data_IF_005833304765
#
_entry.id   IF_005833304765
#
_cell.length_a   1.000
_cell.length_b   1.000
_cell.length_c   1.000
_cell.angle_alpha   90.00
_cell.angle_beta   90.00
_cell.angle_gamma   90.00
#
_symmetry.space_group_name_H-M   'P 1'
#
loop_
_entity.id
_entity.type
_entity.pdbx_description
1 polymer ?
#
# COMPACT_ATOMS: atom_id res chain seq x y z
N UNK A 1 53.92 54.98 -41.28
CA UNK A 1 52.78 54.41 -41.07
C UNK A 1 52.67 53.25 -39.89
N UNK A 2 51.87 53.92 -38.65
CA UNK A 2 51.79 53.75 -37.46
C UNK A 2 51.20 52.57 -37.47
N UNK A 3 51.29 51.48 -36.99
CA UNK A 3 50.62 50.03 -37.01
C UNK A 3 50.82 49.87 -34.81
N UNK A 4 48.93 50.41 -35.05
CA UNK A 4 48.46 50.50 -33.39
C UNK A 4 47.92 49.08 -33.40
N UNK A 5 48.48 48.38 -32.32
CA UNK A 5 48.00 47.20 -31.65
C UNK A 5 46.67 47.33 -30.60
N UNK A 6 45.55 46.76 -30.97
CA UNK A 6 44.59 46.73 -30.11
C UNK A 6 44.42 45.35 -29.43
N UNK A 7 45.27 45.56 -28.05
CA UNK A 7 45.04 44.23 -27.25
C UNK A 7 43.66 44.29 -26.34
N UNK A 8 43.10 43.32 -27.11
CA UNK A 8 41.51 43.23 -26.25
C UNK A 8 41.86 42.56 -24.91
N UNK A 9 41.38 43.03 -24.00
CA UNK A 9 41.75 42.34 -22.28
C UNK A 9 40.39 41.88 -22.53
N UNK A 10 40.17 40.58 -22.42
CA UNK A 10 38.76 39.96 -22.14
C UNK A 10 38.49 39.73 -20.84
N UNK A 11 37.82 40.90 -19.74
CA UNK A 11 37.38 40.23 -18.69
C UNK A 11 36.62 39.53 -18.76
N UNK A 12 36.79 38.06 -18.31
CA UNK A 12 36.02 36.75 -17.70
C UNK A 12 35.62 37.11 -16.24
N UNK A 13 34.41 38.31 -16.44
CA UNK A 13 33.27 37.84 -15.30
C UNK A 13 32.64 36.93 -14.81
N UNK A 14 33.88 35.84 -13.78
CA UNK A 14 33.07 34.80 -13.25
C UNK A 14 32.43 35.04 -12.16
N UNK A 15 30.91 34.73 -12.75
CA UNK A 15 29.88 34.95 -11.91
C UNK A 15 29.85 34.09 -10.65
N UNK A 16 30.62 34.23 -9.39
CA UNK A 16 30.41 33.27 -8.53
C UNK A 16 28.45 33.30 -8.17
N UNK A 17 28.03 31.99 -8.68
CA UNK A 17 26.55 31.74 -8.06
C UNK A 17 27.23 31.84 -6.20
N UNK A 18 26.57 32.96 -5.71
CA UNK A 18 26.66 32.73 -4.06
C UNK A 18 25.59 31.68 -3.44
N UNK A 19 25.44 30.56 -3.50
CA UNK A 19 25.25 29.85 -2.71
C UNK A 19 24.55 30.59 -1.52
N UNK A 20 23.47 31.42 -1.27
CA UNK A 20 23.05 31.72 0.62
C UNK A 20 22.89 30.10 0.84
N UNK A 21 23.88 29.85 1.86
CA UNK A 21 23.42 29.16 2.79
C UNK A 21 23.25 29.68 4.55
N UNK A 22 21.69 29.01 4.46
CA UNK A 22 21.14 29.82 5.56
C UNK A 22 21.38 29.08 6.81
N UNK A 23 21.56 30.33 7.86
CA UNK A 23 21.77 29.37 8.91
C UNK A 23 20.80 29.91 10.19
N UNK A 24 20.88 29.21 11.49
CA UNK A 24 19.77 29.52 12.17
C UNK A 24 20.28 29.10 13.92
N UNK A 25 20.16 30.33 13.94
CA UNK A 25 20.83 29.68 16.20
C UNK A 25 19.43 29.65 17.02
N UNK A 26 17.91 29.73 16.99
CA UNK A 26 16.48 29.20 17.24
C UNK A 26 16.38 28.53 16.57
N UNK A 27 15.36 27.49 17.31
CA UNK A 27 14.58 26.90 17.33
C UNK A 27 12.85 26.68 17.20
N UNK A 28 12.02 26.59 16.30
CA UNK A 28 10.70 27.54 16.63
C UNK A 28 9.43 26.19 16.04
N UNK A 29 8.97 25.23 16.97
CA UNK A 29 8.37 24.34 16.45
C UNK A 29 6.72 24.78 16.71
N UNK A 30 6.02 24.36 15.53
CA UNK A 30 4.54 24.49 16.06
C UNK A 30 3.71 23.59 15.57
N UNK A 31 2.24 23.45 15.95
CA UNK A 31 1.43 22.55 15.79
C UNK A 31 1.47 20.89 16.21
N UNK A 32 2.37 20.89 17.27
CA UNK A 32 2.45 19.60 17.57
C UNK A 32 1.74 19.73 19.09
N UNK A 33 1.19 18.57 19.44
CA UNK A 33 -0.10 18.27 20.53
C UNK A 33 0.57 17.27 21.32
N UNK A 34 1.04 16.10 20.92
CA UNK A 34 1.51 14.76 21.87
C UNK A 34 3.05 14.70 21.56
N UNK A 35 3.78 15.19 20.15
CA UNK A 35 4.99 14.91 20.27
C UNK A 35 5.51 16.56 20.84
N UNK A 36 6.63 16.23 21.59
CA UNK A 36 7.37 17.33 22.07
C UNK A 36 8.42 17.73 20.94
N UNK A 37 8.12 19.08 21.28
CA UNK A 37 8.81 20.35 20.52
C UNK A 37 10.41 19.84 20.20
N UNK A 38 10.90 19.12 21.17
CA UNK A 38 12.51 18.41 21.55
C UNK A 38 12.70 16.95 20.62
N UNK A 39 11.58 16.33 20.75
CA UNK A 39 11.58 15.12 19.74
C UNK A 39 11.64 15.71 18.27
N UNK A 40 10.68 16.62 18.01
CA UNK A 40 10.83 17.28 16.90
C UNK A 40 11.76 17.48 16.01
N UNK A 41 12.52 18.76 16.93
CA UNK A 41 14.27 19.08 16.77
C UNK A 41 14.82 17.55 16.16
N UNK A 42 14.79 16.68 17.13
CA UNK A 42 15.61 15.70 16.94
C UNK A 42 15.85 14.96 15.75
N UNK A 43 14.07 14.81 15.31
CA UNK A 43 14.10 14.21 14.14
C UNK A 43 14.62 15.15 12.75
N UNK A 44 14.91 16.25 12.95
CA UNK A 44 15.26 17.08 11.76
C UNK A 44 16.77 16.53 12.11
N UNK A 45 17.63 16.35 12.68
CA UNK A 45 18.94 16.54 12.57
C UNK A 45 19.27 17.37 12.39
N UNK A 46 18.99 18.68 12.21
CA UNK A 46 19.64 19.95 11.82
C UNK A 46 20.25 20.74 13.26
N UNK A 47 21.20 21.39 13.41
CA UNK A 47 22.23 22.05 14.28
C UNK A 47 22.04 23.07 14.35
N UNK A 48 22.06 24.19 15.24
CA UNK A 48 22.49 25.42 15.05
C UNK A 48 23.50 25.87 14.38
N UNK A 49 23.63 27.25 14.24
CA UNK A 49 25.04 27.89 13.56
C UNK A 49 26.05 26.80 12.67
N UNK A 50 25.39 26.23 11.69
CA UNK A 50 25.92 25.53 10.34
C UNK A 50 24.88 26.18 9.34
N UNK A 51 25.99 26.17 8.38
CA UNK A 51 25.57 26.64 6.95
C UNK A 51 24.94 25.30 6.54
N UNK A 52 23.33 25.68 5.91
CA UNK A 52 22.47 24.96 5.59
C UNK A 52 22.00 24.78 4.09
N UNK A 53 22.44 24.12 3.44
CA UNK A 53 22.06 24.23 1.87
C UNK A 53 20.28 23.69 2.05
N UNK A 54 19.69 24.46 0.89
CA UNK A 54 17.88 23.64 0.58
C UNK A 54 17.81 22.27 0.73
N UNK A 55 19.28 21.57 0.29
CA UNK A 55 19.06 20.01 -0.16
C UNK A 55 19.06 19.34 1.82
N UNK A 56 19.40 20.34 2.83
CA UNK A 56 19.68 20.12 4.14
C UNK A 56 18.16 19.70 4.66
N UNK A 57 17.43 21.49 4.51
CA UNK A 57 16.27 21.44 4.85
C UNK A 57 15.00 20.22 4.34
N UNK A 58 15.47 19.68 2.85
CA UNK A 58 14.60 18.56 2.20
C UNK A 58 14.72 17.42 3.37
N UNK A 59 15.81 17.36 3.69
CA UNK A 59 16.57 16.12 4.44
C UNK A 59 15.77 15.78 5.51
N UNK A 60 15.66 17.28 6.37
CA UNK A 60 15.06 17.39 7.50
C UNK A 60 13.44 17.07 7.75
N UNK A 61 13.01 17.61 6.38
CA UNK A 61 11.35 17.61 6.14
C UNK A 61 11.02 16.03 6.02
N UNK A 62 11.54 15.17 5.44
CA UNK A 62 12.10 13.87 4.39
C UNK A 62 11.91 12.81 6.45
N UNK A 63 13.13 13.59 7.03
CA UNK A 63 13.60 12.51 8.46
C UNK A 63 11.83 13.19 9.41
N UNK A 64 11.68 14.44 9.45
CA UNK A 64 10.26 13.92 10.30
C UNK A 64 9.26 13.57 9.88
N UNK A 65 8.96 13.69 8.50
CA UNK A 65 7.51 13.12 7.61
C UNK A 65 7.58 11.68 7.43
N UNK A 66 9.06 11.08 7.55
CA UNK A 66 9.09 9.67 7.35
C UNK A 66 8.99 9.00 8.87
N UNK A 67 8.81 9.68 10.11
CA UNK A 67 8.37 9.03 11.49
C UNK A 67 6.73 8.53 10.99
N UNK A 68 5.85 8.62 9.99
CA UNK A 68 4.71 8.78 9.94
C UNK A 68 3.67 9.25 11.13
N UNK A 69 4.64 10.37 12.10
CA UNK A 69 3.94 10.82 12.90
C UNK A 69 2.96 11.97 12.81
N UNK A 70 3.08 12.79 11.44
CA UNK A 70 2.70 13.58 10.87
C UNK A 70 2.12 13.78 9.69
N UNK A 71 0.79 14.01 9.82
CA UNK A 71 0.11 14.51 7.99
C UNK A 71 0.60 15.56 7.15
N UNK A 72 1.05 17.03 7.89
CA UNK A 72 1.86 17.72 6.99
C UNK A 72 3.38 18.23 8.00
N UNK A 73 4.33 18.66 7.20
CA UNK A 73 5.81 18.82 7.66
C UNK A 73 6.09 19.73 7.07
N UNK A 74 6.14 21.20 7.28
CA UNK A 74 6.79 22.22 6.91
C UNK A 74 8.26 22.55 7.65
N UNK A 75 9.47 23.20 6.71
CA UNK A 75 10.77 23.37 7.77
C UNK A 75 10.71 24.35 6.55
N UNK A 76 11.30 25.80 7.27
CA UNK A 76 12.36 26.68 6.83
C UNK A 76 12.82 27.51 7.76
N UNK A 77 13.66 28.53 7.20
CA UNK A 77 14.41 29.28 8.01
C UNK A 77 13.98 30.97 8.34
N UNK A 78 13.68 31.42 8.62
CA UNK A 78 13.33 32.67 8.77
C UNK A 78 13.77 33.42 10.28
N UNK A 79 14.17 34.66 9.87
CA UNK A 79 14.73 35.52 11.38
C UNK A 79 15.46 34.88 11.85
N UNK A 80 16.74 34.23 11.31
CA UNK A 80 18.11 33.66 12.49
C UNK A 80 17.00 32.32 13.39
N UNK A 81 15.90 31.94 12.75
CA UNK A 81 14.79 31.07 13.41
C UNK A 81 14.68 29.73 12.38
N UNK A 82 14.84 28.22 12.70
CA UNK A 82 14.29 27.34 11.96
C UNK A 82 13.01 26.94 12.78
N UNK A 83 12.04 27.37 12.02
CA UNK A 83 10.76 26.71 12.28
C UNK A 83 10.40 25.34 11.12
N UNK A 84 9.62 24.72 12.23
CA UNK A 84 9.18 23.48 11.89
C UNK A 84 7.93 23.47 12.59
N UNK A 85 6.94 23.66 10.88
CA UNK A 85 5.28 23.65 11.20
C UNK A 85 4.79 22.02 11.24
N UNK A 86 3.69 21.31 11.70
CA UNK A 86 3.91 19.77 11.57
C UNK A 86 2.04 20.04 12.26
N UNK A 87 1.69 18.83 11.70
CA UNK A 87 0.02 18.55 11.73
C UNK A 87 -0.02 17.16 12.42
N UNK A 88 -0.43 16.87 13.30
CA UNK A 88 0.22 15.29 13.82
C UNK A 88 -1.49 14.53 13.10
N UNK A 89 -0.98 13.24 12.81
CA UNK A 89 -2.21 12.40 12.65
C UNK A 89 -2.99 12.08 13.91
N UNK A 90 -4.30 11.89 13.87
CA UNK A 90 -5.10 11.74 15.01
C UNK A 90 -4.44 9.86 15.40
N UNK A 91 -4.64 10.02 16.80
CA UNK A 91 -4.66 8.43 16.98
C UNK A 91 -6.17 7.43 16.71
N UNK A 92 -5.56 6.35 16.44
CA UNK A 92 -6.69 5.65 16.42
C UNK A 92 -7.10 5.07 17.67
N UNK A 93 -8.47 5.51 18.09
CA UNK A 93 -8.90 4.96 19.13
C UNK A 93 -9.42 3.42 19.03
N UNK A 94 -10.22 3.25 18.18
CA UNK A 94 -10.92 2.00 17.63
C UNK A 94 -11.38 1.71 16.35
N UNK A 95 -10.95 0.14 16.57
CA UNK A 95 -10.99 -0.10 14.65
C UNK A 95 -12.05 -1.42 14.77
N UNK A 96 -13.31 -1.16 13.54
CA UNK A 96 -14.46 -2.14 13.78
C UNK A 96 -14.64 -2.98 12.12
N UNK A 97 -14.94 -4.09 12.09
CA UNK A 97 -15.44 -4.68 11.36
C UNK A 97 -16.50 -5.25 11.52
N UNK A 98 -17.11 -4.41 10.37
CA UNK A 98 -18.84 -4.37 10.38
C UNK A 98 -19.49 -5.27 9.29
N UNK A 99 -20.83 -5.97 9.57
CA UNK A 99 -20.80 -7.24 8.13
C UNK A 99 -20.23 -8.23 8.37
N UNK A 100 -19.33 -8.75 9.17
CA UNK A 100 -19.29 -10.10 9.44
C UNK A 100 -19.16 -10.56 10.55
N UNK A 101 -20.55 -11.91 10.07
CA UNK A 101 -21.01 -12.92 11.50
C UNK A 101 -19.81 -13.73 12.21
N UNK A 102 -18.67 -13.77 11.76
CA UNK A 102 -17.70 -15.29 12.09
C UNK A 102 -16.83 -14.16 12.45
N UNK A 103 -16.70 -14.02 14.04
CA UNK A 103 -15.59 -13.45 15.23
C UNK A 103 -14.20 -14.36 14.87
N UNK A 104 -13.92 -15.26 14.11
CA UNK A 104 -12.88 -15.87 13.61
C UNK A 104 -12.35 -15.28 12.28
N UNK A 105 -13.62 -15.07 11.43
CA UNK A 105 -12.77 -14.17 10.34
C UNK A 105 -12.47 -12.67 10.57
N UNK A 106 -13.17 -12.02 11.97
CA UNK A 106 -12.82 -11.08 12.44
C UNK A 106 -11.54 -10.70 12.68
N UNK A 107 -10.79 -11.59 13.76
CA UNK A 107 -9.55 -11.64 14.23
C UNK A 107 -9.13 -11.91 12.44
N UNK A 108 -8.90 -12.67 11.51
CA UNK A 108 -8.09 -13.13 10.87
C UNK A 108 -7.75 -11.77 10.17
N UNK A 109 -8.93 -10.67 10.07
CA UNK A 109 -8.54 -9.22 9.27
C UNK A 109 -7.75 -8.60 10.13
N UNK A 110 -8.05 -8.69 11.64
CA UNK A 110 -7.46 -7.89 12.43
C UNK A 110 -5.87 -7.97 12.30
N UNK A 111 -5.64 -9.16 12.32
CA UNK A 111 -4.24 -9.91 12.14
C UNK A 111 -3.29 -9.15 10.77
N UNK A 112 -4.59 -9.44 10.50
CA UNK A 112 -3.65 -8.80 8.68
C UNK A 112 -3.57 -7.51 8.03
N UNK A 113 -4.29 -6.94 9.16
CA UNK A 113 -4.05 -4.71 8.69
C UNK A 113 -3.29 -4.45 9.86
N UNK A 114 -2.69 -3.40 8.93
CA UNK A 114 -1.33 -2.57 9.27
C UNK A 114 -2.02 -1.33 10.86
N UNK A 115 -2.98 -1.13 10.62
CA UNK A 115 -3.38 -0.35 11.23
C UNK A 115 -4.11 -0.74 12.23
N UNK A 116 -3.75 -0.30 13.70
CA UNK A 116 -4.04 -0.88 15.15
C UNK A 116 -4.49 0.35 15.86
N UNK A 117 -5.51 -0.33 17.18
CA UNK A 117 -6.10 1.17 18.06
C UNK A 117 -4.43 1.34 18.98
N UNK A 118 -4.86 2.77 19.24
CA UNK A 118 -3.70 3.49 20.17
C UNK A 118 -2.37 3.88 19.29
N UNK A 119 -2.42 3.39 17.48
CA UNK A 119 -1.34 3.85 16.84
C UNK A 119 -1.74 5.37 16.08
N UNK A 120 -0.66 5.66 15.94
CA UNK A 120 -0.92 7.06 14.65
C UNK A 120 -1.49 6.73 13.35
N UNK A 121 -3.08 7.53 13.16
CA UNK A 121 -3.14 7.10 11.92
C UNK A 121 -2.67 6.71 10.58
N UNK A 122 -3.45 6.67 9.23
CA UNK A 122 -1.97 7.04 8.38
C UNK A 122 -3.09 6.61 6.93
N UNK A 123 -3.00 7.22 6.51
CA UNK A 123 -3.71 7.41 4.98
C UNK A 123 -3.26 6.24 3.95
N UNK A 124 -2.12 5.99 4.03
CA UNK A 124 -1.33 5.00 3.07
C UNK A 124 -1.58 3.62 3.62
N UNK A 125 -1.76 3.52 5.12
CA UNK A 125 -1.94 2.44 6.05
C UNK A 125 -3.40 1.86 5.56
N UNK A 126 -4.12 2.96 5.85
CA UNK A 126 -5.27 2.39 5.60
C UNK A 126 -5.71 2.16 3.74
N UNK A 127 -5.32 2.62 3.02
CA UNK A 127 -5.27 2.10 1.67
C UNK A 127 -4.76 0.78 1.40
N UNK A 128 -3.93 0.40 2.19
CA UNK A 128 -2.97 -0.71 2.06
C UNK A 128 -3.96 -1.80 2.72
N UNK A 129 -4.59 -1.60 4.04
CA UNK A 129 -5.41 -2.48 4.91
C UNK A 129 -6.69 -2.55 4.17
N UNK A 130 -7.36 -1.81 3.22
CA UNK A 130 -8.75 -1.77 2.12
C UNK A 130 -8.15 -3.20 1.30
N UNK A 131 -6.50 -2.89 0.62
CA UNK A 131 -6.51 -3.36 -0.05
C UNK A 131 -6.28 -5.34 0.12
N UNK A 132 -5.78 -5.52 1.81
CA UNK A 132 -5.59 -6.63 2.07
C UNK A 132 -7.03 -7.24 2.40
N UNK A 133 -7.98 -6.20 3.17
CA UNK A 133 -8.96 -6.42 3.26
C UNK A 133 -9.71 -7.52 1.91
N UNK A 134 -10.00 -6.76 0.94
CA UNK A 134 -10.30 -7.16 -0.23
C UNK A 134 -9.72 -8.24 -0.76
N UNK A 135 -8.31 -8.63 -0.47
CA UNK A 135 -7.66 -9.54 -1.77
C UNK A 135 -8.09 -10.85 -0.16
N UNK A 136 -8.29 -10.91 0.75
CA UNK A 136 -9.01 -11.47 1.91
C UNK A 136 -9.88 -12.64 1.46
N UNK A 137 -10.94 -11.67 1.39
CA UNK A 137 -12.89 -11.87 0.81
C UNK A 137 -12.14 -12.21 -0.38
N UNK A 138 -11.61 -11.81 -1.31
CA UNK A 138 -11.83 -13.13 -2.70
C UNK A 138 -11.06 -14.27 -2.30
N UNK A 139 -9.66 -14.67 -1.31
CA UNK A 139 -8.85 -16.11 -1.48
C UNK A 139 -10.48 -16.57 -0.82
N UNK A 140 -11.24 -15.83 -0.19
CA UNK A 140 -12.30 -16.73 0.99
C UNK A 140 -13.64 -17.13 -0.02
N UNK A 141 -13.32 -16.47 -1.47
CA UNK A 141 -14.51 -17.13 -2.49
C UNK A 141 -15.50 -15.59 -2.27
N UNK A 142 -15.47 -14.53 -1.71
CA UNK A 142 -16.03 -13.58 -1.85
C UNK A 142 -16.09 -12.88 -2.98
N UNK A 143 -16.09 -12.48 -3.56
CA UNK A 143 -15.58 -11.96 -4.94
C UNK A 143 -16.47 -10.49 -5.38
N UNK A 144 -17.45 -10.89 -4.88
CA UNK A 144 -18.08 -9.12 -5.15
C UNK A 144 -18.60 -9.04 -3.73
N UNK A 145 -17.86 -9.22 -3.02
CA UNK A 145 -17.72 -8.10 -1.63
C UNK A 145 -17.58 -7.06 -1.60
N UNK A 146 -18.23 -6.06 -1.30
CA UNK A 146 -17.75 -4.73 -0.62
C UNK A 146 -17.15 -3.83 0.40
N UNK A 147 -16.12 -3.22 0.27
CA UNK A 147 -15.76 -2.47 1.71
C UNK A 147 -15.39 -1.21 1.36
N UNK A 148 -16.11 -0.76 2.75
CA UNK A 148 -16.48 0.69 2.62
C UNK A 148 -15.91 1.08 3.77
N UNK A 149 -15.05 2.18 3.73
CA UNK A 149 -14.45 2.65 5.42
C UNK A 149 -15.52 4.26 6.04
N UNK A 150 -15.90 3.84 7.18
CA UNK A 150 -16.16 4.85 7.91
C UNK A 150 -14.90 5.60 8.69
N UNK A 151 -14.87 7.13 8.95
CA UNK A 151 -13.87 7.22 9.90
C UNK A 151 -14.92 8.28 10.39
N UNK A 152 -14.38 8.64 11.95
CA UNK A 152 -15.13 9.15 12.70
C UNK A 152 -13.96 10.28 13.66
N UNK A 153 -13.78 11.18 13.04
CA UNK A 153 -13.06 12.15 13.74
C UNK A 153 -13.48 12.70 15.06
N UNK A 154 -12.80 12.57 16.14
CA UNK A 154 -13.02 12.71 17.42
C UNK A 154 -12.63 14.45 18.20
N UNK A 155 -13.11 15.71 19.05
CA UNK A 155 -12.55 16.73 19.03
C UNK A 155 -11.35 16.15 19.89
N UNK A 156 -10.79 15.32 20.75
CA UNK A 156 -9.73 15.07 20.93
C UNK A 156 -8.69 14.59 20.34
N UNK A 157 -8.65 14.60 19.07
CA UNK A 157 -7.79 14.43 18.23
C UNK A 157 -7.44 13.08 17.59
N UNK A 158 -8.74 12.24 18.02
CA UNK A 158 -8.48 10.38 18.10
C UNK A 158 -9.47 10.26 16.75
N UNK A 159 -9.54 9.21 16.05
CA UNK A 159 -10.06 8.95 14.97
C UNK A 159 -10.50 6.79 15.41
N UNK A 160 -12.05 6.81 15.02
CA UNK A 160 -12.39 5.57 14.82
C UNK A 160 -12.59 5.12 13.32
N UNK A 161 -12.25 3.98 13.08
CA UNK A 161 -12.06 3.48 11.86
C UNK A 161 -13.20 2.24 11.82
N UNK A 162 -14.10 2.13 10.86
CA UNK A 162 -15.09 1.23 10.48
C UNK A 162 -14.85 0.83 9.62
N UNK A 163 -14.60 -0.62 8.82
CA UNK A 163 -14.56 -1.65 7.61
C UNK A 163 -16.05 -2.27 7.88
N UNK A 164 -16.85 -1.16 6.74
CA UNK A 164 -18.26 -1.51 6.80
C UNK A 164 -18.02 -2.57 5.54
N UNK A 165 -18.35 -3.98 5.71
CA UNK A 165 -18.24 -5.08 4.78
C UNK A 165 -19.56 -5.81 4.24
N UNK A 166 -19.59 -5.63 3.19
CA UNK A 166 -20.85 -6.58 2.60
C UNK A 166 -20.25 -7.59 1.89
N UNK A 167 -20.59 -8.46 2.29
CA UNK A 167 -19.82 -9.75 1.83
C UNK A 167 -20.22 -10.55 0.89
N UNK A 168 -21.71 -10.18 0.59
CA UNK A 168 -22.19 -11.13 -0.89
C UNK A 168 -22.16 -12.91 -0.78
N UNK A 169 -22.47 -13.23 -1.79
CA UNK A 169 -22.40 -14.42 -1.88
C UNK A 169 -20.76 -14.51 -2.57
N UNK A 170 -20.59 -16.34 -2.05
CA UNK A 170 -19.82 -16.85 -2.55
C UNK A 170 -19.60 -17.31 -4.28
N UNK A 171 -18.54 -16.99 -4.80
CA UNK A 171 -18.52 -16.87 -6.22
C UNK A 171 -18.86 -18.57 -6.74
N UNK A 172 -19.51 -19.13 -7.53
CA UNK A 172 -20.04 -20.33 -7.83
C UNK A 172 -19.02 -20.86 -9.11
N UNK A 173 -18.09 -22.15 -9.28
CA UNK A 173 -17.89 -22.33 -10.51
C UNK A 173 -19.01 -23.11 -11.52
N UNK A 174 -19.21 -22.09 -12.55
CA UNK A 174 -20.47 -22.83 -13.40
C UNK A 174 -19.78 -24.11 -14.43
N UNK A 175 -18.72 -23.68 -14.78
CA UNK A 175 -17.89 -24.34 -15.83
C UNK A 175 -16.75 -24.45 -15.24
N UNK A 176 -16.08 -25.44 -16.32
CA UNK A 176 -14.31 -25.41 -16.57
C UNK A 176 -14.30 -25.97 -18.02
N UNK A 177 -13.68 -24.95 -18.67
CA UNK A 177 -13.43 -25.12 -19.39
C UNK A 177 -11.42 -25.15 -19.73
N UNK A 178 -11.43 -26.54 -20.51
CA UNK A 178 -10.45 -26.32 -21.12
C UNK A 178 -9.49 -25.85 -22.95
N UNK A 179 -9.06 -25.21 -22.74
CA UNK A 179 -8.55 -24.33 -24.89
C UNK A 179 -7.14 -24.76 -24.86
N UNK A 180 -6.87 -24.56 -25.96
CA UNK A 180 -5.65 -25.35 -26.80
C UNK A 180 -5.83 -26.27 -27.42
N UNK A 181 -4.41 -26.91 -27.37
CA UNK A 181 -3.73 -28.11 -27.79
C UNK A 181 -3.55 -29.12 -26.80
N UNK A 182 -4.94 -30.13 -26.82
CA UNK A 182 -4.50 -30.93 -25.39
C UNK A 182 -4.88 -32.21 -25.84
N UNK A 183 -3.58 -32.80 -25.42
CA UNK A 183 -4.05 -34.21 -26.12
C UNK A 183 -4.76 -35.54 -25.70
N UNK A 184 -5.16 -34.83 -24.36
CA UNK A 184 -6.41 -35.87 -23.10
C UNK A 184 -7.77 -34.92 -23.51
N UNK A 185 -9.21 -35.52 -23.47
CA UNK A 185 -10.14 -35.43 -23.63
C UNK A 185 -10.41 -34.19 -22.05
N UNK A 186 -11.60 -33.33 -22.37
CA UNK A 186 -11.13 -32.23 -21.19
C UNK A 186 -11.73 -33.53 -20.06
N UNK A 187 -12.82 -34.39 -20.01
CA UNK A 187 -13.48 -35.18 -19.24
C UNK A 187 -12.50 -36.13 -18.35
N UNK A 188 -10.98 -36.22 -19.02
CA UNK A 188 -9.78 -36.62 -18.19
C UNK A 188 -9.41 -35.77 -17.41
N UNK A 189 -8.77 -34.37 -17.97
CA UNK A 189 -8.31 -33.46 -16.90
C UNK A 189 -8.82 -32.82 -15.93
N UNK A 190 -10.51 -32.78 -16.65
CA UNK A 190 -11.30 -32.43 -15.28
C UNK A 190 -10.77 -33.34 -13.90
N UNK A 191 -10.70 -34.29 -13.99
CA UNK A 191 -10.10 -35.62 -13.04
C UNK A 191 -8.84 -35.14 -12.34
N UNK A 192 -8.26 -34.67 -12.82
CA UNK A 192 -6.77 -34.02 -12.30
C UNK A 192 -6.62 -33.07 -11.65
N UNK A 193 -7.90 -32.13 -11.75
CA UNK A 193 -8.01 -30.66 -10.72
C UNK A 193 -8.87 -31.01 -9.65
N UNK A 194 -8.19 -30.20 -9.15
CA UNK A 194 -8.97 -29.70 -7.21
C UNK A 194 -10.66 -29.01 -7.58
N UNK A 195 -10.55 -27.89 -8.64
CA UNK A 195 -11.54 -27.43 -8.63
C UNK A 195 -12.60 -28.15 -9.41
N UNK A 196 -14.01 -27.87 -8.84
CA UNK A 196 -15.28 -28.86 -8.95
C UNK A 196 -16.83 -28.01 -9.63
N UNK A 197 -16.92 -27.99 -10.93
CA UNK A 197 -18.23 -27.65 -11.10
C UNK A 197 -19.48 -27.35 -10.15
N UNK A 198 -20.25 -26.45 -9.83
CA UNK A 198 -20.69 -26.38 -8.66
C UNK A 198 -22.69 -27.00 -9.65
N UNK A 199 -23.13 -27.93 -9.13
CA UNK A 199 -23.91 -29.09 -9.51
C UNK A 199 -24.82 -29.03 -8.52
N UNK A 200 -26.13 -29.27 -8.86
CA UNK A 200 -27.24 -29.04 -7.45
C UNK A 200 -27.13 -30.00 -6.48
N UNK A 201 -26.63 -31.35 -6.87
CA UNK A 201 -26.06 -32.50 -6.11
C UNK A 201 -25.28 -32.32 -5.45
N UNK A 202 -24.04 -31.67 -5.59
CA UNK A 202 -22.90 -31.23 -4.93
C UNK A 202 -23.25 -30.37 -3.88
N UNK A 203 -23.95 -30.09 -3.15
CA UNK A 203 -24.76 -28.67 -2.04
C UNK A 203 -23.18 -28.74 -0.72
N UNK A 204 -22.67 -30.16 -0.92
CA UNK A 204 -22.03 -30.13 0.28
C UNK A 204 -20.57 -29.46 0.14
N UNK A 205 -19.95 -29.77 -1.33
CA UNK A 205 -18.44 -29.61 -1.53
C UNK A 205 -18.27 -28.00 -1.39
N UNK A 206 -17.34 -27.85 -0.57
CA UNK A 206 -16.40 -26.31 -0.71
C UNK A 206 -15.76 -25.97 -2.34
N UNK A 207 -15.45 -27.18 -2.93
CA UNK A 207 -14.80 -27.29 -4.28
C UNK A 207 -15.33 -26.30 -5.11
N UNK A 208 -16.42 -26.30 -5.00
CA UNK A 208 -17.47 -25.38 -5.87
C UNK A 208 -17.28 -23.95 -6.31
N UNK A 209 -16.82 -23.73 -4.88
CA UNK A 209 -16.48 -22.04 -4.65
C UNK A 209 -14.86 -21.98 -5.60
N UNK A 210 -14.77 -20.56 -6.17
CA UNK A 210 -14.18 -20.34 -6.93
C UNK A 210 -12.89 -19.94 -5.68
N UNK A 211 -11.44 -19.88 -5.97
CA UNK A 211 -10.67 -19.84 -5.10
C UNK A 211 -8.90 -19.70 -5.96
N UNK A 212 -8.57 -18.78 -5.90
CA UNK A 212 -7.64 -18.46 -6.33
C UNK A 212 -6.15 -19.17 -5.89
N UNK A 213 -5.86 -19.57 -5.21
CA UNK A 213 -4.87 -20.41 -4.79
C UNK A 213 -5.37 -21.96 -5.40
N UNK A 214 -6.23 -22.32 -5.32
CA UNK A 214 -7.05 -23.93 -5.92
C UNK A 214 -6.86 -23.74 -7.83
N UNK A 215 -7.28 -22.44 -8.12
CA UNK A 215 -6.97 -22.17 -9.23
C UNK A 215 -5.42 -22.64 -9.48
N UNK A 216 -4.66 -21.67 -8.93
CA UNK A 216 -2.73 -22.57 -9.48
C UNK A 216 -2.56 -23.64 -8.77
N UNK A 217 -3.50 -24.03 -7.54
CA UNK A 217 -2.89 -26.08 -7.43
C UNK A 217 -3.20 -26.18 -9.14
N UNK A 218 -4.00 -26.61 -9.33
CA UNK A 218 -4.78 -26.84 -10.17
C UNK A 218 -4.19 -26.79 -11.53
N UNK A 219 -3.20 -25.68 -11.79
CA UNK A 219 -2.64 -25.65 -12.97
C UNK A 219 -1.20 -26.49 -13.08
N UNK A 220 -0.74 -26.46 -12.01
CA UNK A 220 0.40 -27.59 -11.02
C UNK A 220 -0.23 -29.26 -11.26
N UNK A 221 -1.07 -29.16 -10.86
CA UNK A 221 -1.49 -30.41 -10.88
C UNK A 221 -1.76 -31.16 -12.44
N UNK A 222 -2.13 -29.99 -13.23
CA UNK A 222 -1.94 -30.26 -14.66
C UNK A 222 -1.17 -30.87 -15.78
N UNK A 223 -0.01 -29.48 -15.17
CA UNK A 223 1.34 -29.85 -15.74
C UNK A 223 1.72 -31.15 -14.98
N UNK A 224 1.96 -31.53 -13.79
CA UNK A 224 2.29 -32.85 -13.18
C UNK A 224 1.75 -33.59 -13.69
N UNK A 225 0.52 -33.89 -14.19
CA UNK A 225 0.27 -35.01 -14.59
C UNK A 225 0.82 -35.28 -16.17
N UNK A 226 1.18 -33.81 -17.28
CA UNK A 226 1.20 -34.49 -18.59
C UNK A 226 3.01 -34.54 -18.52
N UNK A 227 3.44 -33.90 -17.51
CA UNK A 227 4.78 -34.48 -17.23
C UNK A 227 5.16 -36.39 -17.05
N UNK A 228 3.96 -36.58 -16.30
CA UNK A 228 3.98 -37.72 -15.79
C UNK A 228 3.63 -38.74 -17.28
N UNK A 229 2.84 -38.21 -17.72
CA UNK A 229 2.33 -39.03 -18.62
C UNK A 229 3.54 -39.12 -20.42
N UNK A 230 4.92 -38.41 -19.72
CA UNK A 230 6.11 -38.23 -21.00
C UNK A 230 5.62 -37.07 -21.55
N UNK A 231 4.77 -35.67 -21.93
CA UNK A 231 4.44 -34.32 -22.04
C UNK A 231 5.55 -33.31 -21.31
N UNK A 232 6.89 -33.08 -22.09
CA UNK A 232 7.88 -32.44 -20.99
C UNK A 232 7.61 -31.53 -21.62
N UNK A 233 7.18 -31.01 -22.45
CA UNK A 233 7.01 -29.37 -23.71
C UNK A 233 5.42 -29.38 -22.84
N UNK A 234 5.26 -29.54 -22.19
CA UNK A 234 3.82 -28.72 -21.57
C UNK A 234 3.40 -27.70 -20.68
N UNK A 235 3.11 -26.95 -21.52
CA UNK A 235 2.49 -25.37 -21.13
C UNK A 235 1.43 -25.16 -20.48
N UNK A 236 0.75 -24.71 -19.21
CA UNK A 236 -0.56 -24.22 -18.99
C UNK A 236 -0.13 -22.91 -18.75
N UNK A 237 -0.66 -22.22 -19.90
CA UNK A 237 -0.14 -20.36 -19.92
C UNK A 237 -0.96 -19.71 -18.65
N UNK A 238 -2.40 -19.47 -19.00
CA UNK A 238 -3.16 -18.93 -18.00
C UNK A 238 -4.42 -19.64 -17.71
N UNK A 239 -4.99 -18.94 -16.60
CA UNK A 239 -6.41 -19.54 -16.41
C UNK A 239 -7.03 -17.79 -16.36
N UNK A 240 -7.67 -18.09 -16.97
CA UNK A 240 -9.17 -17.01 -16.80
C UNK A 240 -10.21 -17.17 -16.42
N UNK A 241 -10.87 -16.04 -15.54
CA UNK A 241 -12.13 -16.39 -14.71
C UNK A 241 -12.98 -15.08 -15.36
N UNK A 242 -13.87 -15.93 -15.83
CA UNK A 242 -15.20 -14.79 -16.15
C UNK A 242 -16.21 -15.14 -14.96
N UNK A 243 -16.74 -13.88 -14.53
CA UNK A 243 -17.69 -13.50 -13.60
C UNK A 243 -19.10 -13.35 -14.12
N UNK A 244 -19.79 -14.05 -13.83
CA UNK A 244 -20.90 -13.76 -14.48
C UNK A 244 -21.96 -13.36 -13.25
N UNK A 245 -22.98 -12.46 -13.53
CA UNK A 245 -24.05 -11.74 -12.55
C UNK A 245 -24.90 -12.55 -12.55
N UNK A 246 -26.09 -13.17 -11.58
CA UNK A 246 -26.86 -13.94 -11.42
C UNK A 246 -28.02 -13.36 -12.15
#
# INVERSE_FOLDING_TARGET
MLKILFRSISIFLLAATVTLADSFSNYKVTGNKRVSSQTIINFSKLKPDVDLSKNDLNKALKSIYGTNFFEEVSVNILNDTLNINVKEYPIIQDIQFDGIKSEKFVELLKDNVSLKSKSSFNKFALERDLNTITNILRRSGYYFSEVVVKQNINPNNTINIIYDITMGDKALINEIKFIGDKVFKSSKLITVITSEEGKFWKFLSRKKYLNKEKTELDKRLLKSFYLDKGYYDVNVEDVYTQLLDN
#
